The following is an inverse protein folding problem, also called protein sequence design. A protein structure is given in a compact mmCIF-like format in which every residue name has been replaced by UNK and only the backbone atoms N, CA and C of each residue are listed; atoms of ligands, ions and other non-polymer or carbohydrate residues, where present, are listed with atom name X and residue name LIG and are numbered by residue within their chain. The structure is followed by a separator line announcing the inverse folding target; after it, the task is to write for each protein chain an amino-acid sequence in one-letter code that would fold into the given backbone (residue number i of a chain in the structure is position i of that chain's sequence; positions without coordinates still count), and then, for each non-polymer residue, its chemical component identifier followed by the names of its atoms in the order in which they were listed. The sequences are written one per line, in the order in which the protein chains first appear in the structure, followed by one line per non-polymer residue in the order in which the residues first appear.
data_IF_134144259860
#
_entry.id   IF_134144259860
#
_cell.length_a   1.000
_cell.length_b   1.000
_cell.length_c   1.000
_cell.angle_alpha   90.00
_cell.angle_beta   90.00
_cell.angle_gamma   90.00
#
_symmetry.space_group_name_H-M   'P 1'
#
loop_
_entity.id
_entity.type
_entity.pdbx_description
1 polymer ?
#
# COMPACT_ATOMS: atom_id res chain seq x y z
N UNK A 1 -13.33 -12.29 -12.61
CA UNK A 1 -12.08 -12.36 -11.24
C UNK A 1 -11.16 -10.41 -11.98
N UNK A 2 -11.63 -10.59 -13.97
CA UNK A 2 -10.96 -9.86 -14.19
C UNK A 2 -11.00 -7.96 -13.98
N UNK A 3 -12.06 -7.97 -13.27
CA UNK A 3 -12.61 -6.62 -12.87
C UNK A 3 -11.63 -5.68 -11.68
N UNK A 4 -10.33 -6.75 -11.25
CA UNK A 4 -9.72 -6.36 -10.07
C UNK A 4 -8.08 -6.11 -10.15
N UNK A 5 -8.01 -6.97 -11.37
CA UNK A 5 -6.81 -7.16 -11.69
C UNK A 5 -5.84 -5.96 -11.67
N UNK A 6 -6.13 -5.18 -11.67
CA UNK A 6 -4.73 -3.78 -11.44
C UNK A 6 -4.89 -3.47 -10.46
N UNK A 7 -5.73 -3.37 -9.29
CA UNK A 7 -6.10 -3.05 -8.10
C UNK A 7 -5.24 -4.14 -7.29
N UNK A 8 -5.30 -5.61 -7.51
CA UNK A 8 -4.41 -6.52 -6.94
C UNK A 8 -2.65 -6.61 -7.22
N UNK A 9 -2.66 -5.88 -8.35
CA UNK A 9 -1.03 -5.56 -9.07
C UNK A 9 -0.43 -4.48 -8.35
N UNK A 10 -1.11 -3.61 -8.08
CA UNK A 10 -0.82 -2.54 -7.44
C UNK A 10 -0.46 -2.44 -5.53
N UNK A 11 -1.39 -3.49 -5.43
CA UNK A 11 -0.88 -4.25 -3.98
C UNK A 11 0.03 -5.14 -3.91
N UNK A 12 0.33 -5.72 -4.44
CA UNK A 12 1.55 -6.43 -4.82
C UNK A 12 2.55 -5.50 -4.79
N UNK A 13 2.77 -4.74 -5.84
CA UNK A 13 3.80 -3.68 -5.78
C UNK A 13 4.07 -2.59 -4.38
N UNK A 14 3.10 -2.49 -4.08
CA UNK A 14 2.98 -1.10 -2.79
C UNK A 14 3.49 -2.10 -2.17
N UNK A 15 2.96 -3.66 -1.87
CA UNK A 15 3.82 -4.33 -0.82
C UNK A 15 5.44 -4.54 -1.11
N UNK A 16 5.66 -5.04 -2.41
CA UNK A 16 7.19 -4.62 -2.51
C UNK A 16 7.96 -3.50 -1.96
N UNK A 17 7.46 -2.45 -2.39
CA UNK A 17 8.11 -1.17 -2.26
C UNK A 17 8.02 -1.33 -0.10
N UNK A 18 6.72 -1.70 -0.02
CA UNK A 18 7.05 -1.65 2.27
C UNK A 18 8.21 -2.30 2.27
N UNK A 19 8.10 -3.68 1.80
CA UNK A 19 9.35 -3.99 2.41
C UNK A 19 10.77 -3.49 2.21
N UNK A 20 11.01 -3.24 1.12
CA UNK A 20 12.20 -2.52 0.74
C UNK A 20 12.55 -1.20 1.64
N UNK A 21 10.86 -0.55 2.07
CA UNK A 21 11.55 0.56 2.93
C UNK A 21 11.80 0.43 4.29
N UNK A 22 11.41 -0.73 4.70
CA UNK A 22 11.39 -1.30 5.86
C UNK A 22 12.58 -2.39 6.18
N UNK A 23 13.67 -2.66 5.37
CA UNK A 23 14.72 -3.12 5.53
C UNK A 23 15.63 -1.82 4.91
N UNK A 24 15.27 -0.33 4.58
CA UNK A 24 16.43 0.62 4.24
C UNK A 24 15.79 1.51 5.95
N UNK A 25 15.24 1.07 6.82
CA UNK A 25 14.53 1.81 7.54
C UNK A 25 15.41 1.93 8.48
N UNK A 26 16.33 2.88 9.45
CA UNK A 26 16.89 2.92 10.12
C UNK A 26 16.22 3.02 11.52
N UNK A 27 16.28 2.20 12.09
CA UNK A 27 15.31 2.23 13.48
C UNK A 27 16.13 2.87 14.45
N UNK A 28 17.42 2.68 14.32
CA UNK A 28 18.82 3.77 15.36
C UNK A 28 18.52 5.27 15.45
N UNK A 29 18.74 5.58 13.95
CA UNK A 29 18.28 6.95 13.90
C UNK A 29 16.80 7.81 14.56
N UNK A 30 17.29 9.04 15.09
CA UNK A 30 16.23 9.92 15.76
C UNK A 30 14.62 9.96 14.51
N UNK A 31 14.08 10.00 15.35
CA UNK A 31 12.42 9.87 14.45
C UNK A 31 12.34 11.15 13.77
N UNK A 32 12.46 10.35 12.28
CA UNK A 32 12.81 11.24 11.04
C UNK A 32 11.69 11.33 10.06
N UNK A 33 10.86 12.51 10.18
CA UNK A 33 9.30 12.29 9.22
C UNK A 33 9.54 11.68 7.56
N UNK A 34 10.50 12.12 7.39
CA UNK A 34 10.38 11.58 5.63
C UNK A 34 10.80 10.11 5.69
N UNK A 35 11.46 9.42 6.71
CA UNK A 35 11.58 7.92 6.60
C UNK A 35 10.17 7.15 7.36
N UNK A 36 9.49 7.83 8.40
CA UNK A 36 8.25 7.77 8.80
C UNK A 36 7.10 7.54 7.76
N UNK A 37 7.20 8.56 6.84
CA UNK A 37 6.32 8.80 5.69
C UNK A 37 6.58 7.55 4.73
N UNK A 38 7.86 7.44 4.13
CA UNK A 38 8.20 6.34 3.40
C UNK A 38 7.52 4.87 4.00
N UNK A 39 7.44 4.73 4.60
CA UNK A 39 6.66 3.69 5.44
C UNK A 39 5.50 3.84 5.05
N UNK A 40 4.67 4.67 5.90
CA UNK A 40 3.54 4.63 5.53
C UNK A 40 2.72 4.94 4.90
N UNK A 41 3.22 5.81 3.53
CA UNK A 41 2.47 6.02 1.89
C UNK A 41 2.44 4.66 1.56
N UNK A 42 2.93 3.59 1.26
CA UNK A 42 2.83 2.13 0.63
C UNK A 42 1.71 1.72 1.64
N UNK A 43 1.69 1.28 2.92
CA UNK A 43 0.64 0.91 3.77
C UNK A 43 -0.57 1.33 3.48
N UNK A 44 -0.69 2.95 3.57
CA UNK A 44 -1.94 3.80 3.33
C UNK A 44 -2.42 3.35 1.70
N UNK A 45 -1.85 3.46 0.35
CA UNK A 45 -2.07 2.98 -0.76
C UNK A 45 -3.02 1.01 -0.95
N UNK A 46 -1.99 0.44 0.00
CA UNK A 46 -2.97 -0.63 0.10
C UNK A 46 -3.87 -1.06 0.87
N UNK A 47 -3.78 -0.65 2.04
CA UNK A 47 -4.90 -0.05 2.53
C UNK A 47 -6.51 0.49 1.63
N UNK A 48 -6.01 1.40 1.10
CA UNK A 48 -6.73 2.44 0.01
C UNK A 48 -7.28 1.25 -0.83
N UNK A 49 -6.36 0.21 -1.91
CA UNK A 49 -6.66 -0.21 -2.43
C UNK A 49 -7.78 -1.36 -2.27
N UNK A 50 -7.31 -1.89 -0.94
CA UNK A 50 -8.34 -3.17 -0.16
C UNK A 50 -9.70 -2.62 0.10
N UNK A 51 -10.51 -1.25 0.34
CA UNK A 51 -11.22 -0.56 0.57
C UNK A 51 -12.14 -0.29 -0.68
N UNK A 52 -11.37 0.16 -1.64
CA UNK A 52 -11.71 0.26 -3.10
C UNK A 52 -12.16 -0.99 -3.83
N UNK A 53 -11.71 -2.31 -3.44
CA UNK A 53 -11.78 -3.09 -4.16
C UNK A 53 -13.37 -3.90 -3.26
N UNK A 54 -13.28 -3.52 -1.88
CA UNK A 54 -14.54 -3.75 -0.84
C UNK A 54 -15.68 -3.11 -1.59
N UNK A 55 -15.75 -1.92 -1.73
CA UNK A 55 -16.43 -0.90 -2.31
C UNK A 55 -17.16 -1.28 -3.32
N UNK A 56 -16.24 -1.74 -4.62
CA UNK A 56 -16.65 -1.88 -5.76
C UNK A 56 -17.38 -3.46 -5.93
N UNK A 57 -17.17 -4.32 -4.66
CA UNK A 57 -17.78 -5.77 -4.72
C UNK A 57 -19.28 -5.66 -4.23
N UNK A 58 -19.06 -4.55 -3.50
CA UNK A 58 -20.46 -4.28 -2.61
C UNK A 58 -21.74 -3.19 -3.61
N UNK A 59 -21.24 -2.59 -3.90
CA UNK A 59 -21.82 -1.22 -4.62
C UNK A 59 -21.86 -1.63 -6.51
N UNK A 60 -21.42 -2.75 -7.10
CA UNK A 60 -21.16 -2.59 -8.65
C UNK A 60 -20.62 -2.13 -9.31
N UNK A 61 -20.51 -0.53 -8.70
CA UNK A 61 -19.82 0.47 -9.83
C UNK A 61 -18.48 0.18 -9.90
N UNK A 62 -18.32 0.33 -11.34
CA UNK A 62 -17.04 -0.64 -12.41
C UNK A 62 -16.80 0.20 -13.43
#
# INVERSE_FOLDING_TARGET
MHKNRFRYILIAIFSVLFILQLFNYDFSAEFNWISFLNILVPILMIIAMVLSIKHVKKHGEN
#
